data_IF_591710383544
#
_entry.id   IF_591710383544
#
_cell.length_a   1.000
_cell.length_b   1.000
_cell.length_c   1.000
_cell.angle_alpha   90.00
_cell.angle_beta   90.00
_cell.angle_gamma   90.00
#
_symmetry.space_group_name_H-M   'P 1'
#
loop_
_entity.id
_entity.type
_entity.pdbx_description
1 polymer ?
#
# COMPACT_ATOMS: atom_id res chain seq x y z
N UNK A 1 2.51 18.82 -0.33
CA UNK A 1 1.78 17.45 0.28
C UNK A 1 2.59 16.12 0.29
N UNK A 2 3.18 15.30 0.35
CA UNK A 2 3.70 13.69 -0.31
C UNK A 2 2.99 13.05 -0.11
N UNK A 3 3.08 11.96 -1.21
CA UNK A 3 2.12 10.90 -1.48
C UNK A 3 2.86 9.67 -1.75
N UNK A 4 2.97 8.55 -0.91
CA UNK A 4 3.92 7.89 -1.01
C UNK A 4 2.69 6.61 -1.69
N UNK A 5 3.42 6.20 -2.86
CA UNK A 5 2.77 5.68 -3.93
C UNK A 5 3.63 3.83 -3.55
N UNK A 6 2.96 3.03 -3.43
CA UNK A 6 3.47 1.59 -3.70
C UNK A 6 3.05 0.53 -4.99
N UNK A 7 3.95 0.15 -5.16
CA UNK A 7 3.30 -0.20 -6.84
C UNK A 7 3.59 -1.85 -6.22
N UNK A 8 3.01 -2.83 -6.75
CA UNK A 8 3.33 -4.32 -6.30
C UNK A 8 2.91 -5.21 -6.92
N UNK A 9 2.53 -6.57 -6.78
CA UNK A 9 1.77 -7.84 -7.32
C UNK A 9 2.07 -8.70 -6.15
N UNK A 10 1.30 -9.87 -6.17
CA UNK A 10 1.36 -10.62 -5.25
C UNK A 10 2.74 -11.83 -5.62
N UNK A 11 3.06 -12.27 -4.32
CA UNK A 11 3.90 -13.41 -4.87
C UNK A 11 3.07 -14.70 -5.31
N UNK A 12 3.92 -15.43 -6.26
CA UNK A 12 3.30 -16.72 -6.61
C UNK A 12 2.93 -17.44 -5.87
N UNK A 13 1.86 -17.86 -6.10
CA UNK A 13 0.70 -18.83 -5.54
C UNK A 13 0.22 -18.16 -4.14
N UNK A 14 -0.01 -16.94 -4.15
CA UNK A 14 -0.29 -15.91 -2.93
C UNK A 14 -2.02 -15.67 -3.89
N UNK A 15 -3.09 -16.25 -2.49
CA UNK A 15 -4.35 -15.91 -3.13
C UNK A 15 -5.16 -14.61 -2.98
N UNK A 16 -5.34 -14.44 -3.98
CA UNK A 16 -5.52 -12.66 -3.90
C UNK A 16 -6.75 -12.41 -2.91
N UNK A 17 -8.01 -13.54 -2.66
CA UNK A 17 -8.86 -13.15 -1.66
C UNK A 17 -8.47 -13.15 -0.14
N UNK A 18 -7.49 -14.16 -0.15
CA UNK A 18 -6.55 -14.20 1.33
C UNK A 18 -5.92 -12.39 1.42
N UNK A 19 -5.41 -12.12 0.18
CA UNK A 19 -4.78 -10.70 0.50
C UNK A 19 -5.20 -9.54 0.60
N UNK A 20 -6.72 -9.61 0.06
CA UNK A 20 -7.43 -8.47 -0.31
C UNK A 20 -8.59 -8.82 1.04
N UNK A 21 -8.79 -9.65 2.08
CA UNK A 21 -9.55 -9.49 3.06
C UNK A 21 -9.08 -9.05 4.11
N UNK A 22 -7.47 -10.15 4.04
CA UNK A 22 -6.64 -9.16 4.77
C UNK A 22 -6.15 -7.62 5.09
N UNK A 23 -5.81 -7.03 3.94
CA UNK A 23 -6.15 -5.32 3.18
C UNK A 23 -7.30 -4.93 3.89
N UNK A 24 -8.81 -5.59 3.74
CA UNK A 24 -9.76 -4.69 4.03
C UNK A 24 -9.72 -4.75 5.94
N UNK A 25 -9.79 -5.86 6.35
CA UNK A 25 -9.92 -6.24 7.97
C UNK A 25 -8.64 -5.28 8.54
N UNK A 26 -7.37 -5.26 8.40
CA UNK A 26 -6.15 -5.44 9.18
C UNK A 26 -5.88 -3.90 8.27
N UNK A 27 -4.82 -3.89 7.04
CA UNK A 27 -3.89 -2.50 6.64
C UNK A 27 -4.63 -1.66 6.63
N UNK A 28 -5.87 -1.08 5.51
CA UNK A 28 -6.54 -0.48 5.27
C UNK A 28 -6.84 0.81 6.48
N UNK A 29 -7.53 -0.40 8.00
CA UNK A 29 -7.91 0.58 8.64
C UNK A 29 -6.74 1.01 9.91
N UNK A 30 -6.09 0.51 9.94
CA UNK A 30 -4.80 0.40 10.51
C UNK A 30 -3.40 1.46 10.19
N UNK A 31 -3.39 1.70 8.73
CA UNK A 31 -2.65 2.46 8.16
C UNK A 31 -3.65 3.95 8.07
N UNK A 32 -5.05 4.05 8.11
CA UNK A 32 -5.95 4.94 8.23
C UNK A 32 -6.17 5.54 9.98
N UNK A 33 -5.02 4.78 10.54
CA UNK A 33 -5.76 5.16 11.85
C UNK A 33 -4.17 6.16 12.52
N UNK A 34 -3.56 6.40 11.69
CA UNK A 34 -2.25 6.65 11.93
C UNK A 34 -2.16 8.17 11.98
N UNK A 35 -2.08 8.97 12.72
CA UNK A 35 -2.01 10.32 13.06
C UNK A 35 -1.03 10.72 11.77
N UNK A 36 -0.15 10.46 11.16
CA UNK A 36 0.63 11.26 10.85
C UNK A 36 0.58 11.15 8.99
N UNK A 37 -0.64 10.18 9.15
CA UNK A 37 -1.19 9.16 7.24
C UNK A 37 -2.80 10.07 7.52
N UNK A 38 -2.86 11.15 6.43
CA UNK A 38 -4.52 11.66 6.10
C UNK A 38 -5.10 11.03 5.08
N UNK A 39 -4.88 10.24 4.45
CA UNK A 39 -5.98 9.00 3.36
C UNK A 39 -4.39 8.19 3.36
N UNK A 40 -5.04 6.74 3.45
CA UNK A 40 -4.58 5.54 2.90
C UNK A 40 -5.65 5.24 1.45
N UNK A 41 -5.67 4.33 0.45
CA UNK A 41 -6.13 3.98 -0.15
C UNK A 41 -5.48 2.43 -1.12
N UNK A 42 -6.17 1.33 -1.27
CA UNK A 42 -5.41 0.68 -1.91
C UNK A 42 -6.44 0.16 -2.84
N UNK A 43 -5.40 0.64 -4.20
CA UNK A 43 -6.23 -0.06 -5.46
C UNK A 43 -5.89 -0.84 -6.38
N UNK A 44 -7.15 -1.77 -6.69
CA UNK A 44 -6.75 -2.82 -7.27
C UNK A 44 -6.46 -2.51 -8.82
N UNK A 45 -5.37 -2.98 -9.32
CA UNK A 45 -5.22 -2.28 -10.92
C UNK A 45 -5.89 -3.13 -11.90
N UNK A 46 -6.56 -2.90 -13.09
CA UNK A 46 -7.05 -3.34 -14.23
C UNK A 46 -6.05 -3.31 -15.63
N UNK A 47 -7.01 -3.48 -16.49
CA UNK A 47 -5.97 -3.64 -17.79
C UNK A 47 -5.46 -1.88 -18.12
N UNK A 48 -4.52 -1.98 -18.96
CA UNK A 48 -3.70 -0.49 -19.64
C UNK A 48 -5.50 0.24 -20.20
N UNK A 49 -5.41 1.84 -20.47
CA UNK A 49 -6.47 2.02 -20.66
C UNK A 49 -6.55 1.47 -22.59
N UNK A 50 -7.85 1.53 -22.73
CA UNK A 50 -8.11 1.21 -23.99
C UNK A 50 -8.06 0.15 -24.47
N UNK A 51 -7.37 -1.23 -23.65
CA UNK A 51 -6.69 -1.95 -24.29
C UNK A 51 -6.98 -3.62 -23.39
N UNK A 52 -7.19 -4.73 -23.24
CA UNK A 52 -7.49 -5.84 -23.12
C UNK A 52 -6.24 -6.58 -22.26
N UNK A 53 -4.68 -5.39 -22.20
CA UNK A 53 -3.51 -5.84 -22.00
C UNK A 53 -3.57 -5.49 -20.74
N UNK A 54 -2.80 -6.47 -19.80
CA UNK A 54 -2.57 -6.31 -18.48
C UNK A 54 -1.78 -5.59 -18.11
N UNK A 55 -1.73 -4.76 -16.89
CA UNK A 55 -0.72 -3.97 -16.69
C UNK A 55 0.43 -4.50 -15.94
N UNK A 56 1.62 -3.83 -15.23
CA UNK A 56 2.73 -3.92 -15.08
C UNK A 56 2.69 -4.34 -13.52
N UNK A 57 1.61 -3.75 -12.77
CA UNK A 57 1.15 -4.14 -11.45
C UNK A 57 -0.06 -4.61 -11.29
N UNK A 58 -0.70 -5.21 -9.87
CA UNK A 58 -1.52 -5.85 -9.70
C UNK A 58 -1.82 -4.64 -8.62
N UNK A 59 -1.61 -3.96 -7.69
CA UNK A 59 -1.84 -3.23 -7.00
C UNK A 59 -1.22 -2.02 -7.07
N UNK A 60 -1.91 -0.71 -6.40
CA UNK A 60 -1.14 0.28 -5.82
C UNK A 60 -1.84 0.73 -4.39
N UNK A 61 -0.94 1.29 -3.93
CA UNK A 61 -1.24 1.74 -2.83
C UNK A 61 -0.80 3.46 -2.69
N UNK A 62 -2.05 3.95 -2.39
CA UNK A 62 -1.48 5.64 -2.38
C UNK A 62 -2.05 6.60 -0.51
N UNK A 63 -0.08 6.58 -0.28
CA UNK A 63 -0.31 7.20 1.20
C UNK A 63 -0.18 8.47 1.64
N UNK A 64 -1.44 9.09 1.49
CA UNK A 64 -1.09 11.23 1.69
C UNK A 64 -0.32 11.20 2.94
N UNK A 65 0.80 11.51 3.31
CA UNK A 65 1.49 11.86 4.39
C UNK A 65 1.48 13.59 4.70
N UNK A 66 0.88 14.76 5.22
CA UNK A 66 1.26 16.01 4.99
C UNK A 66 3.07 16.03 6.12
N UNK A 67 3.21 15.11 6.54
CA UNK A 67 4.46 15.37 7.35
C UNK A 67 5.38 13.83 7.36
N UNK A 68 6.24 13.91 6.93
CA UNK A 68 7.44 12.81 6.53
C UNK A 68 8.04 12.37 8.03
N UNK A 69 8.63 13.37 8.82
CA UNK A 69 9.03 13.21 10.04
C UNK A 69 7.87 12.63 11.10
N UNK A 70 6.81 12.88 11.24
CA UNK A 70 5.87 12.75 11.92
C UNK A 70 5.66 10.69 10.97
N UNK A 71 5.46 10.72 10.05
CA UNK A 71 5.43 9.32 9.18
C UNK A 71 6.99 8.38 10.05
N UNK A 72 7.46 8.82 9.48
CA UNK A 72 8.86 8.04 10.46
C UNK A 72 8.71 7.89 11.93
N UNK A 73 8.10 8.26 12.35
CA UNK A 73 8.24 8.75 14.61
C UNK A 73 6.73 7.10 14.28
N UNK A 74 5.70 7.15 13.10
CA UNK A 74 4.35 6.24 13.34
C UNK A 74 5.14 4.58 12.73
N UNK A 75 6.17 4.66 11.69
CA UNK A 75 6.30 3.46 11.63
C UNK A 75 6.89 2.11 12.36
N UNK A 76 7.28 2.88 13.90
CA UNK A 76 7.54 2.13 15.01
C UNK A 76 7.46 1.85 15.61
N UNK A 77 5.67 2.31 15.27
CA UNK A 77 4.50 1.55 16.14
C UNK A 77 4.58 -0.20 16.23
N UNK A 78 4.01 -0.71 17.13
CA UNK A 78 3.84 -2.51 16.98
C UNK A 78 3.13 -2.69 16.16
N UNK A 79 2.32 -2.74 16.23
CA UNK A 79 0.84 -2.64 14.81
C UNK A 79 1.05 -2.31 13.77
N UNK A 80 1.99 -1.09 12.98
CA UNK A 80 2.00 -0.76 11.85
C UNK A 80 3.20 -1.71 11.55
N UNK A 81 4.45 -2.50 12.52
CA UNK A 81 5.37 -2.90 12.23
C UNK A 81 4.97 -4.62 11.69
N UNK A 82 4.07 -4.93 12.69
CA UNK A 82 3.29 -6.13 12.52
C UNK A 82 2.69 -6.14 10.80
N UNK A 83 1.96 -5.31 10.74
CA UNK A 83 1.40 -5.49 9.32
C UNK A 83 1.81 -5.04 8.20
N UNK A 84 3.20 -4.36 8.27
CA UNK A 84 3.94 -4.78 7.51
C UNK A 84 4.99 -5.87 7.10
N UNK A 85 5.00 -6.64 8.23
CA UNK A 85 5.55 -7.91 8.02
C UNK A 85 4.89 -8.43 7.05
N UNK A 86 3.37 -8.86 7.65
CA UNK A 86 2.27 -9.57 7.33
C UNK A 86 2.35 -8.92 5.14
N UNK A 87 2.39 -7.26 4.70
CA UNK A 87 2.35 -6.80 4.12
C UNK A 87 3.22 -7.69 2.73
N UNK A 88 4.67 -8.14 3.79
CA UNK A 88 5.62 -8.81 2.90
C UNK A 88 5.64 -10.22 2.99
N UNK A 89 4.96 -10.63 3.31
CA UNK A 89 4.56 -11.66 3.09
C UNK A 89 3.32 -11.96 1.86
N UNK A 90 2.64 -11.21 1.44
CA UNK A 90 1.68 -11.46 0.38
C UNK A 90 2.63 -10.70 -0.98
N UNK A 91 3.51 -9.51 -0.98
CA UNK A 91 4.03 -8.54 -1.77
C UNK A 91 4.81 -9.32 -2.57
N UNK A 92 5.27 -9.11 -3.60
CA UNK A 92 6.52 -9.53 -4.49
C UNK A 92 6.94 -8.01 -4.79
N UNK A 93 8.46 -7.99 -4.02
CA UNK A 93 9.14 -6.54 -4.57
C UNK A 93 8.49 -5.63 -4.16
N UNK A 94 7.57 -4.99 -3.58
CA UNK A 94 7.12 -3.93 -3.72
C UNK A 94 7.79 -2.10 -4.05
N UNK A 95 7.67 -1.54 -4.60
CA UNK A 95 8.07 0.02 -4.99
C UNK A 95 7.92 0.41 -4.08
N UNK A 96 8.24 1.23 -3.31
CA UNK A 96 7.56 2.45 -2.50
C UNK A 96 8.65 4.01 -3.01
N UNK A 97 7.80 4.84 -3.72
CA UNK A 97 8.17 6.05 -3.97
C UNK A 97 7.55 7.04 -3.67
N UNK A 98 8.06 8.31 -3.33
CA UNK A 98 7.87 9.39 -2.63
C UNK A 98 7.39 10.36 -3.52
N UNK A 99 6.40 10.82 -4.11
CA UNK A 99 5.54 11.56 -5.06
C UNK A 99 5.13 12.90 -4.16
N UNK A 100 5.58 13.98 -4.76
CA UNK A 100 4.55 15.10 -4.78
C UNK A 100 4.11 15.26 -5.93
N UNK A 101 2.93 16.48 -5.11
CA UNK A 101 2.36 17.38 -6.49
C UNK A 101 3.36 18.55 -6.92
N UNK A 102 3.00 18.67 -8.35
CA UNK A 102 3.95 19.61 -9.46
C UNK A 102 3.23 21.10 -8.53
#
# INVERSE_FOLDING_TARGET
MPTIVVLFNLKPGTSVTDYENWARAKDIPVVNSLPSVEKFRVLKMGNLLGSDATGPYAYCELIEVPDMNTFFGDLSREDVQAGAKQFGEFADQPLFIVANDL
#
